data_IF_812426318198
#
_entry.id   IF_812426318198
#
_cell.length_a   1.000
_cell.length_b   1.000
_cell.length_c   1.000
_cell.angle_alpha   90.00
_cell.angle_beta   90.00
_cell.angle_gamma   90.00
#
_symmetry.space_group_name_H-M   'P 1'
#
loop_
_entity.id
_entity.type
_entity.pdbx_description
1 polymer ?
#
# COMPACT_ATOMS: atom_id res chain seq x y z
N UNK A 1 -8.37 12.16 1.22
CA UNK A 1 -7.58 10.54 2.08
C UNK A 1 -8.38 10.76 3.13
N UNK A 2 -8.63 9.13 3.33
CA UNK A 2 -8.57 8.51 4.47
C UNK A 2 -7.43 9.07 5.88
N UNK A 3 -7.81 8.94 6.58
CA UNK A 3 -6.87 8.98 7.64
C UNK A 3 -5.27 8.11 8.22
N UNK A 4 -6.03 6.92 8.02
CA UNK A 4 -4.69 5.83 7.87
C UNK A 4 -3.84 5.80 6.46
N UNK A 5 -4.23 6.83 5.06
CA UNK A 5 -3.81 6.27 3.76
C UNK A 5 -2.68 7.71 4.64
N UNK A 6 -3.04 8.29 5.11
CA UNK A 6 -2.04 9.84 5.63
C UNK A 6 -1.15 9.75 6.51
N UNK A 7 -1.02 8.47 7.28
CA UNK A 7 -0.05 7.97 8.31
C UNK A 7 0.91 6.87 7.38
N UNK A 8 0.09 6.29 6.76
CA UNK A 8 1.70 5.26 6.26
C UNK A 8 2.26 5.86 5.04
N UNK A 9 1.23 7.04 4.46
CA UNK A 9 2.20 8.17 3.05
C UNK A 9 3.25 8.51 4.07
N UNK A 10 3.50 9.09 5.43
CA UNK A 10 4.69 9.70 6.36
C UNK A 10 5.38 8.47 6.42
N UNK A 11 4.79 6.69 7.16
CA UNK A 11 5.54 6.19 7.75
C UNK A 11 6.57 5.23 6.77
N UNK A 12 5.67 5.00 6.10
CA UNK A 12 6.54 3.69 4.59
C UNK A 12 8.05 4.73 3.71
N UNK A 13 8.44 5.92 3.82
CA UNK A 13 9.36 6.70 3.31
C UNK A 13 10.18 5.95 4.63
N UNK A 14 9.66 6.48 5.66
CA UNK A 14 10.99 5.64 6.77
C UNK A 14 11.98 4.07 6.66
N UNK A 15 10.40 3.34 6.26
CA UNK A 15 10.72 2.29 6.05
C UNK A 15 11.53 1.72 4.84
N UNK A 16 11.10 2.56 3.86
CA UNK A 16 12.05 2.42 2.60
C UNK A 16 13.52 2.74 2.91
N UNK A 17 13.92 4.07 3.63
CA UNK A 17 15.14 4.54 3.86
C UNK A 17 16.22 3.04 5.03
N UNK A 18 15.31 2.78 6.11
CA UNK A 18 16.18 1.85 6.91
C UNK A 18 15.85 0.36 6.41
N UNK A 19 15.61 -0.09 4.81
CA UNK A 19 15.38 -1.16 4.63
C UNK A 19 15.40 -1.40 3.20
N UNK A 20 16.57 -0.66 2.36
CA UNK A 20 16.86 -0.03 0.81
C UNK A 20 16.79 -1.44 -0.30
N UNK A 21 16.92 -2.61 0.41
CA UNK A 21 16.89 -3.69 -0.40
C UNK A 21 15.17 -4.36 -0.60
N UNK A 22 14.55 -3.73 0.09
CA UNK A 22 12.81 -3.68 0.02
C UNK A 22 11.91 -2.72 -0.87
N UNK A 23 11.44 -3.50 -2.07
CA UNK A 23 10.73 -2.35 -3.09
C UNK A 23 9.56 -1.88 -2.23
N UNK A 24 9.64 -0.37 -2.12
CA UNK A 24 8.36 0.04 -1.62
C UNK A 24 7.60 0.88 -2.63
N UNK A 25 6.49 0.64 -3.15
CA UNK A 25 5.37 1.50 -3.69
C UNK A 25 4.01 1.72 -3.68
N UNK A 26 3.71 2.88 -3.89
CA UNK A 26 2.36 3.00 -4.05
C UNK A 26 1.51 3.33 -4.96
N UNK A 27 -0.06 3.16 -5.02
CA UNK A 27 -0.72 3.18 -6.09
C UNK A 27 -2.19 4.40 -5.37
N UNK A 28 -2.64 5.00 -6.00
CA UNK A 28 -4.19 5.53 -5.90
C UNK A 28 -4.89 4.86 -6.15
N UNK A 29 -5.59 3.75 -5.19
CA UNK A 29 -6.72 3.14 -5.22
C UNK A 29 -7.83 3.17 -6.32
N UNK A 30 -7.96 4.50 -6.73
CA UNK A 30 -8.81 5.13 -7.95
C UNK A 30 -8.08 5.16 -9.33
N UNK A 31 -6.82 4.79 -9.52
CA UNK A 31 -6.01 4.77 -10.97
C UNK A 31 -5.92 3.25 -10.94
N UNK A 32 -5.73 2.30 -9.54
CA UNK A 32 -5.98 0.72 -9.45
C UNK A 32 -7.29 0.60 -10.57
N UNK A 33 -7.39 -0.02 -11.35
CA UNK A 33 -8.91 -1.07 -11.26
C UNK A 33 -9.61 -1.58 -10.50
N UNK A 34 -10.06 -1.56 -9.33
CA UNK A 34 -10.63 -1.69 -8.48
C UNK A 34 -12.49 -1.50 -7.77
N UNK A 35 -12.93 -2.18 -7.39
CA UNK A 35 -14.14 -1.47 -7.26
C UNK A 35 -14.28 -0.50 -5.95
N UNK A 36 -15.37 0.28 -6.94
CA UNK A 36 -15.68 1.41 -5.52
C UNK A 36 -15.80 1.14 -4.31
N UNK A 37 -16.57 0.12 -3.92
CA UNK A 37 -16.54 -0.16 -2.85
C UNK A 37 -15.33 -0.48 -1.65
N UNK A 38 -14.12 -1.14 -2.49
CA UNK A 38 -12.39 -0.94 -1.98
C UNK A 38 -12.33 0.02 -1.86
N UNK A 39 -12.27 0.77 -3.17
CA UNK A 39 -11.84 2.64 -3.32
C UNK A 39 -12.39 3.40 -1.71
N UNK A 40 -13.42 2.93 -1.38
CA UNK A 40 -13.98 3.67 -0.17
C UNK A 40 -13.90 3.13 0.99
N UNK A 41 -13.50 1.75 1.21
CA UNK A 41 -13.82 1.27 2.59
C UNK A 41 -12.31 0.14 2.67
N UNK A 42 -11.53 -0.38 1.91
CA UNK A 42 -10.14 -1.17 1.83
C UNK A 42 -9.31 -0.28 1.95
N UNK A 43 -8.96 1.30 2.01
CA UNK A 43 -8.19 1.96 2.01
C UNK A 43 -7.43 2.43 3.30
N UNK A 44 -6.06 2.51 4.10
CA UNK A 44 -5.14 1.97 3.27
C UNK A 44 -5.03 0.34 3.18
N UNK A 45 -4.61 -0.20 2.13
CA UNK A 45 -4.17 -1.53 1.67
C UNK A 45 -2.64 -1.58 1.38
N UNK A 46 -2.47 -2.95 2.31
CA UNK A 46 -1.45 -3.15 2.00
C UNK A 46 -0.74 -4.64 1.41
N UNK A 47 -0.08 -5.05 0.21
CA UNK A 47 0.16 -5.71 -0.53
C UNK A 47 2.00 -5.94 -0.38
N UNK A 48 2.44 -7.64 -0.21
CA UNK A 48 3.70 -7.66 0.00
C UNK A 48 3.76 -8.73 -1.21
N UNK A 49 4.78 -8.73 -2.11
CA UNK A 49 5.30 -9.58 -3.18
C UNK A 49 6.74 -10.08 -2.72
N UNK A 50 7.19 -11.18 -3.30
CA UNK A 50 8.64 -11.65 -3.56
C UNK A 50 8.24 -12.63 -4.86
N UNK A 51 9.15 -12.85 -5.66
CA UNK A 51 9.56 -13.70 -6.55
C UNK A 51 8.07 -13.72 -7.26
N UNK A 52 7.18 -12.55 -7.53
CA UNK A 52 6.25 -12.58 -8.38
C UNK A 52 4.70 -13.24 -7.99
N UNK A 53 4.75 -13.68 -6.63
CA UNK A 53 3.76 -14.34 -5.78
C UNK A 53 3.50 -13.31 -4.49
N UNK A 54 2.57 -12.98 -4.15
CA UNK A 54 1.71 -12.21 -3.25
C UNK A 54 1.87 -13.61 -1.88
N UNK A 55 2.29 -12.74 -1.14
CA UNK A 55 2.87 -13.23 -0.12
C UNK A 55 1.61 -13.10 1.12
N UNK A 56 1.21 -11.99 1.10
CA UNK A 56 0.36 -11.02 1.71
C UNK A 56 -0.66 -9.73 1.64
N UNK A 57 -1.59 -9.87 2.42
CA UNK A 57 -2.47 -8.38 2.19
C UNK A 57 -3.22 -8.07 2.74
N UNK A 58 -3.33 -7.21 3.16
CA UNK A 58 -3.53 -6.27 4.87
C UNK A 58 -4.55 -5.27 4.20
N UNK A 59 -5.70 -5.15 4.51
CA UNK A 59 -7.18 -4.12 4.15
C UNK A 59 -7.38 -4.71 5.35
#
# INVERSE_FOLDING_TARGET
>A
PAIGCKAMNHCIPILAEQYPYVKFCRIQASEAQLSRNFVKNGCPALLVYRGGELLSSFI
#
